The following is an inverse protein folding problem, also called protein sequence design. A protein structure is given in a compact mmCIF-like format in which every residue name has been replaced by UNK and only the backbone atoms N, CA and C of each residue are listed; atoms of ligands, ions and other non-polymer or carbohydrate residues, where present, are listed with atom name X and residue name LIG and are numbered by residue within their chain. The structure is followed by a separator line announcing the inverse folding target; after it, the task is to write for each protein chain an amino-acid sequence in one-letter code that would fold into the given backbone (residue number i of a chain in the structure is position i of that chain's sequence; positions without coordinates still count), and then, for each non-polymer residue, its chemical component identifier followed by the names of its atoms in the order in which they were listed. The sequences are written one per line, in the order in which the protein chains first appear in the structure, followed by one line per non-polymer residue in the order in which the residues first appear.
data_IF_990731297652
#
_entry.id   IF_990731297652
#
_cell.length_a   1.000
_cell.length_b   1.000
_cell.length_c   1.000
_cell.angle_alpha   90.00
_cell.angle_beta   90.00
_cell.angle_gamma   90.00
#
_symmetry.space_group_name_H-M   'P 1'
#
loop_
_entity.id
_entity.type
_entity.pdbx_description
1 polymer ?
#
# COMPACT_ATOMS: atom_id res chain seq x y z
N UNK A 1 -8.29 -13.98 -12.99
CA UNK A 1 -9.39 -13.80 -11.80
C UNK A 1 -10.68 -12.70 -12.24
N UNK A 2 -10.23 -11.76 -13.33
CA UNK A 2 -11.81 -11.00 -13.44
C UNK A 2 -12.54 -12.19 -14.36
N UNK A 3 -12.00 -13.21 -15.67
CA UNK A 3 -12.60 -13.84 -16.07
C UNK A 3 -13.44 -15.23 -15.47
N UNK A 4 -12.84 -15.50 -14.23
CA UNK A 4 -13.54 -16.43 -13.43
C UNK A 4 -15.00 -16.52 -12.39
N UNK A 5 -15.24 -15.05 -12.93
CA UNK A 5 -16.52 -15.11 -12.17
C UNK A 5 -16.48 -14.71 -10.73
N UNK A 6 -15.33 -14.63 -9.77
CA UNK A 6 -15.06 -14.44 -8.80
C UNK A 6 -15.78 -12.83 -7.96
N UNK A 7 -15.94 -12.93 -6.98
CA UNK A 7 -16.28 -11.96 -6.66
C UNK A 7 -14.82 -10.97 -6.03
N UNK A 8 -14.34 -11.56 -5.13
CA UNK A 8 -12.86 -10.69 -4.68
C UNK A 8 -11.96 -11.85 -5.44
N UNK A 9 -10.75 -11.09 -4.78
CA UNK A 9 -9.32 -11.60 -5.64
C UNK A 9 -8.33 -11.53 -4.93
N UNK A 10 -7.66 -12.52 -4.12
CA UNK A 10 -6.06 -11.77 -3.42
C UNK A 10 -4.92 -12.16 -4.45
N UNK A 11 -3.83 -10.98 -3.92
CA UNK A 11 -3.28 -11.02 -4.03
C UNK A 11 -1.63 -11.15 -2.95
N UNK A 12 -0.89 -12.51 -3.07
CA UNK A 12 -0.01 -12.23 -1.90
C UNK A 12 1.23 -12.75 -2.36
N UNK A 13 2.38 -12.02 -1.79
CA UNK A 13 4.03 -12.63 -1.79
C UNK A 13 3.89 -13.89 -0.98
N UNK A 14 4.91 -14.41 -1.84
CA UNK A 14 4.95 -15.88 -1.30
C UNK A 14 5.86 -16.36 -0.35
N UNK A 15 6.42 -14.94 0.82
CA UNK A 15 7.00 -15.02 1.96
C UNK A 15 5.88 -14.40 3.04
N UNK A 16 4.99 -14.64 2.65
CA UNK A 16 3.70 -14.29 3.99
C UNK A 16 3.03 -15.46 3.93
N UNK A 17 2.63 -15.55 5.17
CA UNK A 17 1.90 -16.63 5.94
C UNK A 17 0.86 -16.04 7.24
N UNK A 18 -0.39 -16.99 6.89
CA UNK A 18 -1.70 -16.54 7.81
C UNK A 18 -2.57 -17.51 8.54
N UNK A 19 -3.46 -17.17 9.38
CA UNK A 19 -3.99 -18.37 10.04
C UNK A 19 -4.94 -18.25 9.22
N UNK A 20 -6.38 -19.59 9.80
CA UNK A 20 -7.44 -20.04 10.00
C UNK A 20 -8.41 -18.36 10.02
N UNK A 21 -9.36 -18.01 8.78
CA UNK A 21 -9.75 -16.97 9.22
C UNK A 21 -9.86 -15.35 8.51
N UNK A 22 -8.42 -15.90 8.23
CA UNK A 22 -8.33 -14.06 7.70
C UNK A 22 -8.82 -13.68 6.67
N UNK A 23 -9.13 -15.09 5.44
CA UNK A 23 -9.67 -14.37 4.45
C UNK A 23 -11.09 -14.31 4.14
N UNK A 24 -12.29 -15.26 5.19
CA UNK A 24 -13.00 -14.59 6.09
C UNK A 24 -13.06 -13.42 6.35
N UNK A 25 -12.20 -12.46 7.69
CA UNK A 25 -12.94 -11.47 8.00
C UNK A 25 -12.81 -10.93 6.57
N UNK A 26 -11.66 -10.87 5.82
CA UNK A 26 -11.35 -9.80 5.02
C UNK A 26 -12.50 -9.58 3.72
N UNK A 27 -13.19 -11.30 3.63
CA UNK A 27 -14.37 -11.51 2.97
C UNK A 27 -15.74 -10.45 3.19
N UNK A 28 -16.18 -11.17 4.76
CA UNK A 28 -16.72 -10.45 5.59
C UNK A 28 -16.78 -8.62 6.01
N UNK A 29 -15.54 -8.22 5.75
CA UNK A 29 -15.56 -6.91 5.68
C UNK A 29 -15.92 -6.23 4.31
N UNK A 30 -15.54 -6.97 3.20
CA UNK A 30 -15.55 -6.69 2.03
C UNK A 30 -17.32 -6.62 1.88
N UNK A 31 -17.89 -7.36 2.11
CA UNK A 31 -19.05 -7.89 2.16
C UNK A 31 -20.46 -6.63 2.68
N UNK A 32 -19.75 -6.03 4.02
CA UNK A 32 -20.43 -5.21 4.63
C UNK A 32 -20.35 -3.39 4.20
N UNK A 33 -18.84 -3.50 3.31
CA UNK A 33 -18.03 -2.47 2.92
C UNK A 33 -17.96 -2.28 1.28
N UNK A 34 -19.27 -2.43 0.54
CA UNK A 34 -19.41 -2.41 -0.73
C UNK A 34 -18.62 -0.73 -1.62
N UNK A 35 -18.27 0.09 -0.81
CA UNK A 35 -17.47 1.17 -1.03
C UNK A 35 -15.99 0.90 -1.20
N UNK A 36 -15.94 -0.72 0.09
CA UNK A 36 -14.81 -0.65 -0.19
C UNK A 36 -13.67 -1.40 -1.95
N UNK A 37 -12.53 -1.49 -2.27
CA UNK A 37 -12.46 -1.78 -3.47
C UNK A 37 -10.71 -2.80 -3.16
N UNK A 38 -10.34 -2.05 -2.21
CA UNK A 38 -8.94 -3.00 -2.00
C UNK A 38 -8.83 -2.61 -0.19
N UNK A 39 -8.76 -3.96 0.53
CA UNK A 39 -8.53 -4.00 1.69
C UNK A 39 -7.39 -4.78 1.65
N UNK A 40 -6.08 -4.71 2.98
CA UNK A 40 -5.62 -5.11 3.27
C UNK A 40 -5.43 -5.53 5.03
N UNK A 41 -4.49 -6.40 5.15
CA UNK A 41 -4.36 -6.93 6.69
C UNK A 41 -3.23 -6.24 7.52
N UNK A 42 -3.77 -6.19 8.76
CA UNK A 42 -2.27 -6.26 9.38
C UNK A 42 -1.29 -6.68 9.26
N UNK A 43 0.33 -6.32 9.00
CA UNK A 43 1.33 -7.07 8.53
C UNK A 43 2.16 -7.56 9.73
N UNK A 44 2.69 -8.07 9.93
CA UNK A 44 3.76 -8.40 11.57
C UNK A 44 5.00 -8.77 10.74
N UNK A 45 6.04 -8.73 11.33
CA UNK A 45 7.32 -9.71 11.51
C UNK A 45 6.60 -11.15 12.44
N UNK A 46 7.58 -11.90 12.20
CA UNK A 46 8.47 -12.92 12.66
C UNK A 46 7.79 -12.92 14.15
N UNK A 47 8.51 -11.95 14.81
CA UNK A 47 8.40 -12.07 16.00
C UNK A 47 7.17 -10.96 16.78
N UNK A 48 6.31 -10.71 15.81
CA UNK A 48 5.00 -9.90 16.14
C UNK A 48 5.25 -8.29 15.89
N UNK A 49 6.43 -7.88 15.58
CA UNK A 49 6.64 -6.40 15.62
C UNK A 49 5.62 -5.97 14.21
N UNK A 50 4.76 -4.68 14.38
CA UNK A 50 4.22 -4.33 13.80
C UNK A 50 4.80 -3.78 12.04
N UNK A 51 4.71 -4.14 11.00
CA UNK A 51 5.08 -3.60 9.54
C UNK A 51 4.07 -2.32 9.18
N UNK A 52 4.84 -0.91 9.29
CA UNK A 52 4.75 0.01 8.55
C UNK A 52 3.87 -0.02 7.13
N UNK A 53 2.93 -0.48 6.61
CA UNK A 53 3.12 -0.94 5.23
C UNK A 53 1.83 -0.04 4.96
N UNK A 54 0.95 0.97 5.60
CA UNK A 54 -0.05 1.81 5.15
C UNK A 54 0.64 3.32 5.02
N UNK A 55 0.91 3.77 3.69
CA UNK A 55 1.91 4.82 3.51
C UNK A 55 0.93 6.06 2.53
N UNK A 56 1.53 7.26 2.87
CA UNK A 56 0.62 8.29 2.11
C UNK A 56 1.30 8.10 0.08
N UNK A 57 0.50 8.75 -0.12
CA UNK A 57 1.17 8.64 -1.26
C UNK A 57 2.36 9.17 -1.66
N UNK A 58 3.88 9.09 -1.99
CA UNK A 58 5.01 9.74 -1.93
C UNK A 58 5.68 10.82 -2.96
N UNK A 59 6.08 11.60 -2.45
CA UNK A 59 7.08 12.58 -2.82
C UNK A 59 8.31 12.11 -3.52
N UNK A 60 9.09 12.35 -4.16
CA UNK A 60 10.46 12.20 -4.65
C UNK A 60 11.31 12.10 -3.40
N UNK A 61 11.06 12.77 -2.59
CA UNK A 61 11.94 12.98 -1.16
C UNK A 61 11.62 11.95 -0.74
N UNK A 62 10.34 11.51 -0.22
CA UNK A 62 10.06 10.18 0.27
C UNK A 62 10.82 8.99 0.00
N UNK A 63 10.34 8.90 -1.56
CA UNK A 63 11.49 7.47 -2.27
C UNK A 63 12.88 7.47 -2.38
N UNK A 64 13.42 8.75 -3.28
CA UNK A 64 14.47 8.96 -3.74
C UNK A 64 15.71 9.44 -2.13
N UNK A 65 15.66 10.66 -1.94
CA UNK A 65 16.40 11.70 -1.26
C UNK A 65 16.37 11.30 0.15
N UNK A 66 15.27 10.92 0.80
CA UNK A 66 15.33 10.03 1.95
C UNK A 66 16.53 9.02 1.86
N UNK A 67 16.78 8.03 1.27
CA UNK A 67 17.96 7.14 0.89
C UNK A 67 19.36 7.69 1.38
N UNK A 68 19.67 8.80 1.42
CA UNK A 68 20.54 9.21 1.26
C UNK A 68 20.90 9.85 2.78
N UNK A 69 19.77 10.43 3.25
CA UNK A 69 19.86 11.27 5.17
C UNK A 69 19.85 10.08 6.10
N UNK A 70 20.95 10.79 6.46
CA UNK A 70 21.17 10.00 8.02
C UNK A 70 19.22 9.92 8.87
N UNK A 71 19.17 8.69 9.14
CA UNK A 71 17.92 8.19 10.18
C UNK A 71 17.54 9.35 10.68
N UNK A 72 18.83 10.14 11.25
CA UNK A 72 17.54 10.99 12.95
C UNK A 72 17.29 12.47 12.39
N UNK A 73 17.50 12.87 10.65
CA UNK A 73 17.03 13.85 10.43
C UNK A 73 15.40 13.60 9.80
N UNK A 74 15.28 12.06 10.00
CA UNK A 74 14.00 11.72 9.03
C UNK A 74 13.21 11.44 9.89
N UNK A 75 13.16 10.99 11.14
CA UNK A 75 12.03 10.11 12.12
C UNK A 75 10.69 11.12 12.08
N UNK A 76 10.62 11.96 11.70
CA UNK A 76 9.33 12.49 11.80
C UNK A 76 8.54 12.68 10.78
N UNK A 77 10.06 12.83 9.84
CA UNK A 77 9.30 12.93 8.35
C UNK A 77 8.69 11.26 7.52
N UNK A 78 9.14 10.59 8.57
CA UNK A 78 8.83 8.79 8.29
C UNK A 78 7.67 8.18 9.34
N UNK A 79 7.21 8.76 10.52
CA UNK A 79 6.49 8.60 11.20
C UNK A 79 5.25 9.00 10.48
N UNK A 80 5.11 10.63 9.74
CA UNK A 80 4.19 10.85 8.90
C UNK A 80 4.07 10.08 7.42
N UNK A 81 4.79 9.62 7.19
CA UNK A 81 4.46 9.23 5.74
C UNK A 81 4.11 8.07 6.12
N UNK A 82 4.81 7.03 7.12
CA UNK A 82 4.37 5.85 7.28
C UNK A 82 2.64 5.32 8.37
N UNK A 83 2.54 6.94 8.60
CA UNK A 83 1.34 6.91 9.30
C UNK A 83 1.35 6.39 10.69
N UNK A 84 2.68 5.84 11.47
CA UNK A 84 2.88 5.72 12.67
C UNK A 84 2.46 6.02 13.69
N UNK A 85 1.62 7.47 13.70
CA UNK A 85 1.21 8.00 14.87
C UNK A 85 -0.23 7.82 15.15
N UNK A 86 -0.85 6.78 14.24
CA UNK A 86 -2.41 5.75 14.33
C UNK A 86 -1.97 4.85 15.33
N UNK A 87 -1.05 4.71 15.77
CA UNK A 87 -0.57 2.71 16.11
C UNK A 87 -0.99 1.85 15.30
N UNK A 88 -1.87 1.46 14.43
CA UNK A 88 -1.88 0.37 13.57
C UNK A 88 -2.92 -0.38 14.35
N UNK A 89 -3.39 0.39 15.57
CA UNK A 89 -5.07 -0.77 16.05
C UNK A 89 -6.30 -0.23 15.45
N UNK A 90 -6.48 0.83 14.48
CA UNK A 90 -7.87 0.74 13.88
C UNK A 90 -7.68 0.84 12.63
N UNK A 91 -9.19 1.05 11.94
CA UNK A 91 -9.32 1.06 10.61
C UNK A 91 -8.85 1.97 10.03
N UNK A 92 -8.28 2.31 9.04
CA UNK A 92 -7.90 3.29 8.05
C UNK A 92 -7.93 3.39 6.82
N UNK A 93 -8.49 4.49 6.20
CA UNK A 93 -9.06 4.23 4.71
C UNK A 93 -7.50 5.35 4.24
N UNK A 94 -6.94 4.41 3.64
CA UNK A 94 -5.24 4.97 3.15
C UNK A 94 -5.27 5.05 1.32
N UNK A 95 -4.28 5.96 1.26
CA UNK A 95 -4.28 5.92 -0.24
C UNK A 95 -3.34 5.18 -1.03
N UNK A 96 -2.06 4.41 -0.40
CA UNK A 96 -1.01 3.41 -0.03
C UNK A 96 -1.69 2.22 0.69
N UNK A 97 -1.14 1.09 0.13
CA UNK A 97 -1.32 -0.23 0.65
C UNK A 97 -0.12 -0.93 0.01
N UNK A 98 0.59 -1.69 0.62
CA UNK A 98 1.48 -2.42 0.05
C UNK A 98 1.11 -3.58 -0.78
N UNK A 99 1.88 -3.65 -1.73
CA UNK A 99 1.41 -4.73 -2.62
C UNK A 99 2.08 -6.17 -1.97
N UNK A 100 2.40 -6.50 -1.03
CA UNK A 100 2.84 -7.71 -0.01
C UNK A 100 1.31 -8.62 -0.01
N UNK A 101 -0.08 -7.80 0.29
CA UNK A 101 -0.96 -8.45 0.64
C UNK A 101 -1.97 -7.69 0.13
N UNK A 102 -2.68 -8.00 -1.12
CA UNK A 102 -4.21 -6.92 -1.63
C UNK A 102 -4.80 -8.11 -1.48
N UNK A 103 -6.46 -8.10 -0.89
CA UNK A 103 -7.31 -7.84 -1.14
C UNK A 103 -8.24 -7.28 -1.90
N UNK A 104 -8.89 -7.66 -3.17
CA UNK A 104 -9.68 -6.67 -3.87
C UNK A 104 -10.76 -6.97 -4.69
N UNK A 105 -11.56 -6.32 -4.45
CA UNK A 105 -12.87 -6.32 -5.43
C UNK A 105 -13.10 -6.53 -6.61
N UNK A 106 -13.45 -7.32 -7.54
CA UNK A 106 -13.46 -7.78 -8.95
C UNK A 106 -14.24 -6.77 -9.77
N UNK A 107 -15.26 -6.24 -9.14
CA UNK A 107 -16.19 -5.10 -9.42
C UNK A 107 -15.01 -3.76 -10.07
N UNK A 108 -14.09 -3.58 -8.97
CA UNK A 108 -13.01 -2.78 -8.53
C UNK A 108 -11.94 -2.30 -10.11
N UNK A 109 -11.53 -3.76 -10.44
CA UNK A 109 -10.51 -3.99 -11.28
C UNK A 109 -10.92 -3.76 -12.30
N UNK A 110 -11.96 -3.93 -12.72
CA UNK A 110 -13.01 -3.65 -14.21
C UNK A 110 -12.85 -1.92 -14.07
N UNK A 111 -12.91 -1.24 -13.61
CA UNK A 111 -13.06 0.34 -13.31
C UNK A 111 -11.60 0.42 -13.61
N UNK A 112 -10.71 0.50 -12.75
CA UNK A 112 -9.02 0.82 -12.35
C UNK A 112 -8.35 -0.18 -13.90
N UNK A 113 -8.51 -1.00 -14.21
CA UNK A 113 -7.77 -1.91 -14.87
C UNK A 113 -7.07 -2.44 -13.76
N UNK A 114 -5.78 -3.55 -14.79
CA UNK A 114 -4.79 -4.14 -13.67
C UNK A 114 -3.71 -3.50 -13.49
N UNK A 115 -2.58 -4.58 -12.76
CA UNK A 115 -1.13 -3.23 -13.07
C UNK A 115 -0.57 -2.92 -14.10
N UNK A 116 0.25 -1.89 -14.14
CA UNK A 116 0.52 -1.12 -15.48
C UNK A 116 1.74 -1.66 -15.13
N UNK A 117 1.86 -2.65 -16.87
CA UNK A 117 3.09 -3.36 -16.92
C UNK A 117 4.15 -2.65 -17.35
N UNK A 118 4.14 -1.53 -17.58
CA UNK A 118 5.42 -0.46 -17.37
C UNK A 118 6.54 -0.55 -16.14
N UNK A 119 5.42 -1.22 -15.12
CA UNK A 119 6.38 -1.62 -13.71
C UNK A 119 6.89 -3.38 -13.67
N UNK A 120 8.22 -3.60 -13.80
CA UNK A 120 8.36 -4.37 -13.99
C UNK A 120 8.95 -5.14 -12.30
N UNK A 121 9.06 -4.24 -11.58
CA UNK A 121 9.21 -4.35 -9.93
C UNK A 121 8.83 -2.82 -9.11
N UNK A 122 8.56 -2.73 -8.05
CA UNK A 122 8.44 -1.62 -7.31
C UNK A 122 7.49 -0.42 -7.82
N UNK A 123 7.04 0.27 -7.46
CA UNK A 123 5.66 1.19 -7.82
C UNK A 123 4.56 0.29 -8.54
N UNK A 124 4.41 -0.51 -8.65
CA UNK A 124 3.48 -1.04 -9.52
C UNK A 124 2.23 -0.62 -8.50
N UNK A 125 2.53 -1.32 -6.79
CA UNK A 125 1.49 -1.49 -5.62
C UNK A 125 1.37 0.49 -5.73
N UNK A 126 2.16 1.31 -5.41
CA UNK A 126 1.95 2.50 -4.96
C UNK A 126 0.35 3.59 -5.96
N UNK A 127 0.78 2.51 -7.63
CA UNK A 127 0.28 3.14 -8.71
C UNK A 127 -0.87 2.20 -8.24
N UNK A 128 -1.05 1.40 -8.43
CA UNK A 128 -2.29 0.20 -7.97
C UNK A 128 -3.64 0.95 -6.93
N UNK A 129 -2.33 0.99 -5.94
CA UNK A 129 -3.31 1.38 -4.62
C UNK A 129 -3.79 2.98 -5.04
N UNK A 130 -2.90 3.67 -5.72
CA UNK A 130 -3.75 4.99 -6.09
C UNK A 130 -5.06 5.16 -6.86
N UNK A 131 -4.92 4.06 -8.07
CA UNK A 131 -5.78 4.13 -8.96
C UNK A 131 -6.95 3.71 -8.49
N UNK A 132 -7.15 2.80 -7.34
CA UNK A 132 -8.15 2.43 -6.58
C UNK A 132 -8.71 3.51 -5.63
N UNK A 133 -7.84 3.83 -5.27
CA UNK A 133 -8.29 5.05 -4.16
C UNK A 133 -8.70 6.40 -4.68
N UNK A 134 -8.96 6.42 -6.08
CA UNK A 134 -9.49 7.47 -6.86
C UNK A 134 -11.13 7.45 -6.93
N UNK A 135 -11.74 6.00 -7.00
CA UNK A 135 -12.96 5.75 -7.04
C UNK A 135 -13.23 4.81 -5.96
N UNK A 136 -12.60 4.34 -5.09
CA UNK A 136 -13.02 3.23 -3.89
C UNK A 136 -12.40 3.81 -2.62
N UNK A 137 -12.71 3.16 -1.54
CA UNK A 137 -12.03 3.52 -0.70
C UNK A 137 -11.24 1.71 -0.69
N UNK A 138 -9.39 2.33 -0.13
CA UNK A 138 -8.82 1.03 0.04
C UNK A 138 -8.60 1.31 1.26
N UNK A 139 -8.48 0.28 2.20
CA UNK A 139 -8.70 0.14 3.58
C UNK A 139 -7.93 -0.84 4.23
N UNK A 140 -7.19 0.00 5.67
CA UNK A 140 -5.99 -1.14 6.13
C UNK A 140 -7.57 -1.80 6.97
N UNK A 141 -7.01 -3.37 7.58
CA UNK A 141 -8.43 -3.73 8.58
C UNK A 141 -7.45 -4.37 9.63
N UNK A 142 -7.14 -4.01 11.44
CA UNK A 142 -6.18 -4.69 11.97
C UNK A 142 -6.46 -6.20 12.50
N UNK A 143 -8.06 -6.29 12.17
CA UNK A 143 -8.55 -7.50 12.63
C UNK A 143 -8.55 -8.66 12.02
N UNK A 144 -7.58 -8.79 10.68
CA UNK A 144 -6.64 -9.75 10.08
C UNK A 144 -5.60 -9.50 10.10
N UNK A 145 -4.93 -10.71 10.48
CA UNK A 145 -3.33 -10.19 10.68
C UNK A 145 -2.53 -11.65 10.51
N UNK A 146 -1.74 -10.98 9.45
CA UNK A 146 -0.60 -11.59 8.43
C UNK A 146 0.70 -11.82 8.60
N UNK A 147 1.10 -12.72 8.73
CA UNK A 147 3.13 -12.63 9.04
C UNK A 147 4.10 -12.76 7.64
N UNK A 148 4.93 -12.00 7.68
CA UNK A 148 5.58 -11.17 6.09
C UNK A 148 7.00 -11.71 6.90
N UNK A 149 7.70 -12.04 6.30
CA UNK A 149 9.23 -12.68 6.32
C UNK A 149 10.42 -11.28 6.11
N UNK A 150 9.62 -11.05 5.01
CA UNK A 150 10.60 -9.65 4.52
C UNK A 150 11.94 -9.56 4.78
N UNK A 151 12.76 -10.10 3.49
CA UNK A 151 13.89 -9.67 3.02
C UNK A 151 14.06 -9.00 2.26
N UNK A 152 14.58 -7.52 2.78
CA UNK A 152 14.74 -6.54 1.73
C UNK A 152 15.67 -6.48 0.72
N UNK A 153 15.63 -7.45 -0.25
CA UNK A 153 16.52 -7.69 -1.08
C UNK A 153 16.88 -6.67 -1.76
N UNK A 154 16.01 -5.69 -2.11
CA UNK A 154 16.45 -4.16 -3.08
C UNK A 154 17.98 -3.25 -2.23
N UNK A 155 18.21 -3.78 -1.10
CA UNK A 155 19.07 -2.96 -0.25
C UNK A 155 20.30 -3.92 -0.29
N UNK A 156 20.44 -5.01 -0.46
CA UNK A 156 21.84 -6.14 -1.05
C UNK A 156 21.97 -6.19 -2.68
N UNK A 157 21.39 -5.40 -3.64
CA UNK A 157 21.64 -5.32 -4.87
C UNK A 157 21.15 -4.71 -6.01
N UNK A 158 22.24 -3.96 -6.42
CA UNK A 158 22.67 -2.74 -7.08
C UNK A 158 21.62 -2.62 -7.92
N UNK A 159 22.30 -4.09 -9.16
CA UNK A 159 20.85 -4.11 -9.89
C UNK A 159 19.24 -3.43 -9.91
N UNK A 160 18.88 -4.59 -8.28
CA UNK A 160 17.57 -3.98 -8.36
C UNK A 160 17.47 -2.68 -7.53
N UNK A 161 18.48 -2.20 -6.93
CA UNK A 161 18.40 -0.20 -7.01
C UNK A 161 18.16 0.22 -8.01
N UNK A 162 18.77 -0.11 -9.31
CA UNK A 162 18.46 0.35 -10.42
C UNK A 162 16.90 0.28 -10.86
N UNK A 163 16.55 -1.11 -11.13
CA UNK A 163 14.86 -1.19 -11.24
C UNK A 163 14.08 -0.01 -10.50
N UNK A 164 14.63 -0.38 -9.47
CA UNK A 164 13.82 0.25 -8.09
C UNK A 164 13.80 1.58 -8.97
N UNK A 165 14.84 2.75 -9.23
CA UNK A 165 14.62 3.74 -9.56
C UNK A 165 14.18 4.21 -10.80
N UNK A 166 14.31 3.18 -11.89
CA UNK A 166 13.61 3.42 -13.09
C UNK A 166 12.04 3.23 -12.95
N UNK A 167 11.64 2.32 -11.92
CA UNK A 167 10.35 2.07 -11.85
C UNK A 167 9.51 3.56 -11.00
N UNK A 168 10.53 4.02 -9.78
CA UNK A 168 10.31 5.38 -9.16
C UNK A 168 9.94 6.76 -10.61
N UNK A 169 11.15 6.57 -11.54
CA UNK A 169 11.09 7.74 -12.21
C UNK A 169 9.68 7.61 -13.14
N UNK A 170 9.64 6.14 -13.65
CA UNK A 170 8.01 6.04 -14.21
C UNK A 170 7.11 6.21 -13.47
N UNK A 171 6.89 6.24 -12.59
CA UNK A 171 5.63 7.00 -11.54
C UNK A 171 5.91 7.88 -11.17
N UNK A 172 7.03 8.52 -11.59
CA UNK A 172 7.01 10.39 -10.74
C UNK A 172 6.69 11.23 -11.95
N UNK A 173 6.79 10.50 -14.09
CA UNK A 173 6.53 10.89 -15.26
C UNK A 173 4.97 10.87 -15.11
N UNK A 174 4.33 9.58 -15.05
CA UNK A 174 3.10 9.41 -14.94
C UNK A 174 2.11 10.63 -13.85
N UNK A 175 2.58 10.48 -12.69
CA UNK A 175 2.03 11.28 -11.78
C UNK A 175 2.50 12.99 -11.18
N UNK A 176 3.17 13.00 -11.76
CA UNK A 176 4.28 14.39 -11.48
C UNK A 176 5.01 14.40 -10.56
N UNK A 177 6.59 14.83 -10.48
CA UNK A 177 7.47 14.98 -9.73
C UNK A 177 7.09 16.25 -8.65
N UNK A 178 7.40 17.32 -8.81
CA UNK A 178 6.53 18.51 -8.03
C UNK A 178 5.30 18.52 -7.69
N UNK A 179 4.61 19.27 -8.55
CA UNK A 179 3.34 19.20 -8.81
C UNK A 179 2.21 18.36 -9.11
N UNK A 180 1.57 17.33 -8.03
CA UNK A 180 0.89 16.71 -7.70
C UNK A 180 -0.44 16.89 -6.75
N UNK A 181 -1.36 17.95 -7.79
CA UNK A 181 -2.58 18.26 -7.08
C UNK A 181 -3.85 17.29 -6.12
N UNK A 182 -3.45 15.68 -6.53
CA UNK A 182 -4.28 14.80 -6.68
C UNK A 182 -3.37 14.32 -5.14
N UNK A 183 -2.37 13.77 -5.22
CA UNK A 183 -1.66 13.25 -4.40
C UNK A 183 -1.48 14.39 -2.88
N UNK A 184 -1.56 15.57 -2.89
CA UNK A 184 -1.96 16.36 -1.96
C UNK A 184 -3.38 16.77 -1.28
N UNK A 185 -4.27 16.20 -1.89
CA UNK A 185 -5.56 16.29 -1.75
C UNK A 185 -5.82 14.78 -0.93
N UNK A 186 -5.27 14.10 -1.57
CA UNK A 186 -5.40 12.44 -0.61
C UNK A 186 -4.92 12.56 0.50
N UNK A 187 -3.46 12.42 0.34
CA UNK A 187 -2.92 12.28 1.80
C UNK A 187 -3.20 13.78 2.94
N UNK A 188 -3.65 14.88 2.41
CA UNK A 188 -4.87 15.41 3.19
C UNK A 188 -5.68 15.52 3.87
N UNK A 189 -6.40 14.85 2.82
CA UNK A 189 -7.78 14.03 3.37
C UNK A 189 -7.54 13.15 4.35
N UNK A 190 -6.52 12.19 3.74
CA UNK A 190 -5.83 10.64 4.98
C UNK A 190 -5.78 11.43 6.61
N UNK A 191 -4.88 12.29 6.31
CA UNK A 191 -4.36 12.81 7.28
C UNK A 191 -5.59 13.14 8.68
N UNK A 192 -6.29 14.61 7.78
CA UNK A 192 -7.49 14.79 8.39
C UNK A 192 -8.14 14.04 9.21
N UNK A 193 -8.56 13.02 8.50
CA UNK A 193 -9.48 11.76 8.71
C UNK A 193 -9.00 10.78 9.80
N UNK A 194 -7.81 10.75 9.78
CA UNK A 194 -6.94 9.89 10.94
C UNK A 194 -6.65 10.82 11.98
N UNK A 195 -6.94 11.98 12.23
CA UNK A 195 -6.46 12.82 13.26
C UNK A 195 -7.85 13.44 13.95
N UNK A 196 -9.27 13.01 13.13
CA UNK A 196 -10.58 13.28 13.75
C UNK A 196 -10.82 12.39 14.51
N UNK A 197 -10.46 11.01 14.24
CA UNK A 197 -10.72 9.78 14.96
C UNK A 197 -9.95 9.67 16.31
#
# INVERSE_FOLDING_TARGET
AVEAGADYHVIVNPDIWFGEGVIEILAAYMDRHPDAGLVAPKTVYPDGETQYLCKLLPTPFDLILRRFLPAGFLKSSRERFELRFTGYDREMNVPFLSGCFMFLRIGTLKETGLFDERYFMYAEDIDFSRRIHRITRTVYCPDAVVVHAHEAASRKNGKMLLIHIGSLVKYFNKWGWIIDRERRRANRACIEALKGQ
#
